data_IF_883143722761
#
_entry.id   IF_883143722761
#
_cell.length_a   1.000
_cell.length_b   1.000
_cell.length_c   1.000
_cell.angle_alpha   90.00
_cell.angle_beta   90.00
_cell.angle_gamma   90.00
#
_symmetry.space_group_name_H-M   'P 1'
#
loop_
_entity.id
_entity.type
_entity.pdbx_description
1 polymer ?
#
# COMPACT_ATOMS: atom_id res chain seq x y z
N UNK A 1 24.15 -13.69 1.96
CA UNK A 1 23.40 -14.59 1.95
C UNK A 1 22.59 -14.86 3.29
N UNK A 2 20.84 -13.85 2.79
CA UNK A 2 20.45 -14.33 4.15
C UNK A 2 19.61 -15.56 3.87
N UNK A 3 20.18 -16.75 4.94
CA UNK A 3 19.37 -17.78 5.18
C UNK A 3 17.57 -17.79 5.11
N UNK A 4 16.98 -18.73 4.56
CA UNK A 4 15.55 -18.51 3.65
C UNK A 4 14.85 -18.97 4.51
N UNK A 5 14.46 -17.91 5.80
CA UNK A 5 13.37 -18.93 6.83
C UNK A 5 12.90 -17.32 7.89
N UNK A 6 13.53 -16.08 7.30
CA UNK A 6 12.41 -15.31 7.71
C UNK A 6 11.59 -14.23 7.21
N UNK A 7 11.67 -14.59 6.13
CA UNK A 7 11.06 -13.70 4.90
C UNK A 7 9.12 -13.68 5.16
N UNK A 8 8.80 -14.50 6.32
CA UNK A 8 7.48 -14.59 6.50
C UNK A 8 7.32 -14.46 7.80
N UNK A 9 7.37 -13.07 8.63
CA UNK A 9 7.05 -12.92 10.15
C UNK A 9 6.02 -11.60 10.12
N UNK A 10 5.69 -11.17 8.82
CA UNK A 10 4.81 -9.66 8.69
C UNK A 10 3.72 -11.03 9.17
N UNK A 11 2.81 -11.64 8.94
CA UNK A 11 2.02 -12.80 9.18
C UNK A 11 2.00 -12.33 10.43
N UNK A 12 2.77 -12.71 11.47
CA UNK A 12 3.10 -12.68 12.77
C UNK A 12 2.69 -11.62 13.12
N UNK A 13 3.39 -10.73 12.72
CA UNK A 13 3.22 -9.19 13.14
C UNK A 13 1.61 -8.66 12.83
N UNK A 14 1.31 -9.08 12.14
CA UNK A 14 -0.57 -8.45 11.89
C UNK A 14 -1.31 -8.98 12.59
N UNK A 15 -1.07 -10.32 12.85
CA UNK A 15 -2.30 -11.69 13.57
C UNK A 15 -1.68 -11.29 14.71
N UNK A 16 -0.49 -10.79 15.49
CA UNK A 16 -0.12 -10.81 16.43
C UNK A 16 -0.03 -9.45 17.57
N UNK A 17 0.74 -8.13 16.82
CA UNK A 17 1.42 -7.20 17.46
C UNK A 17 -0.36 -6.04 17.19
N UNK A 18 -0.10 -6.28 15.65
CA UNK A 18 -1.53 -5.15 14.90
C UNK A 18 -2.68 -5.76 15.47
N UNK A 19 -2.85 -6.80 15.56
CA UNK A 19 -4.28 -7.42 16.08
C UNK A 19 -4.49 -6.67 17.57
N UNK A 20 -3.39 -6.66 18.38
CA UNK A 20 -3.46 -6.72 19.83
C UNK A 20 -3.61 -4.71 19.59
N UNK A 21 -2.76 -4.08 18.64
CA UNK A 21 -2.43 -2.98 18.51
C UNK A 21 -4.30 -2.13 18.61
N UNK A 22 -4.76 -2.63 17.35
CA UNK A 22 -6.03 -2.28 16.89
C UNK A 22 -7.26 -2.85 17.96
N UNK A 23 -7.11 -3.84 18.57
CA UNK A 23 -8.47 -3.53 19.76
C UNK A 23 -7.71 -2.40 20.81
N UNK A 24 -6.92 -2.34 20.86
CA UNK A 24 -6.38 -0.78 22.09
C UNK A 24 -7.51 0.71 21.41
N UNK A 25 -7.57 0.25 19.84
CA UNK A 25 -7.96 1.99 19.31
C UNK A 25 -9.23 1.41 19.39
N UNK A 26 -9.82 0.49 19.32
CA UNK A 26 -10.97 0.32 19.10
C UNK A 26 -11.63 0.08 20.55
N UNK A 27 -11.27 -0.41 21.58
CA UNK A 27 -11.95 -0.30 22.87
C UNK A 27 -11.61 0.99 23.37
N UNK A 28 -10.89 1.61 22.67
CA UNK A 28 -11.05 3.07 23.13
C UNK A 28 -11.94 4.14 22.36
N UNK A 29 -12.47 3.43 21.17
CA UNK A 29 -13.43 4.36 19.88
C UNK A 29 -12.62 5.47 19.71
N UNK A 30 -11.54 5.08 19.22
CA UNK A 30 -10.63 5.89 18.39
C UNK A 30 -10.06 5.40 16.90
N UNK A 31 -10.99 6.11 16.03
CA UNK A 31 -10.58 5.74 14.48
C UNK A 31 -9.08 5.46 14.01
N UNK A 32 -8.57 4.51 13.88
CA UNK A 32 -7.51 3.95 12.96
C UNK A 32 -7.55 4.02 11.63
N UNK A 33 -7.04 5.03 11.33
CA UNK A 33 -7.72 4.93 9.54
C UNK A 33 -5.80 4.33 8.94
N UNK A 34 -5.63 2.97 8.33
CA UNK A 34 -4.36 2.85 7.78
C UNK A 34 -4.25 2.08 6.69
N UNK A 35 -3.14 1.39 6.04
CA UNK A 35 -2.66 1.17 4.54
C UNK A 35 -1.39 0.49 4.95
N UNK A 36 -1.33 -0.89 4.20
CA UNK A 36 0.15 -1.42 4.34
C UNK A 36 1.25 -0.42 3.04
N UNK A 37 2.25 -0.30 3.65
CA UNK A 37 3.25 0.84 2.79
C UNK A 37 4.12 -0.32 1.45
N UNK A 38 5.48 0.50 1.17
CA UNK A 38 5.85 0.12 0.18
C UNK A 38 6.86 -1.41 0.63
N UNK A 39 7.18 -1.39 2.13
CA UNK A 39 8.08 -2.88 2.45
C UNK A 39 6.96 -3.76 2.73
N UNK A 40 5.88 -3.52 2.91
CA UNK A 40 4.55 -4.21 3.30
C UNK A 40 4.61 -5.30 2.15
N UNK A 41 4.93 -6.35 2.40
CA UNK A 41 4.46 -7.69 1.29
C UNK A 41 2.83 -7.47 0.85
N UNK A 42 2.76 -7.79 -0.25
CA UNK A 42 1.06 -6.99 -1.05
C UNK A 42 0.82 -8.60 -0.66
N UNK A 43 1.57 -9.90 -0.45
CA UNK A 43 0.56 -11.45 -0.48
C UNK A 43 -0.26 -11.03 1.16
N UNK A 44 0.34 -10.27 1.84
CA UNK A 44 -0.61 -10.06 2.92
C UNK A 44 -1.46 -8.95 3.04
N UNK A 45 -1.84 -8.44 2.09
CA UNK A 45 -2.93 -7.54 1.98
C UNK A 45 -4.25 -8.11 2.41
N UNK A 46 -4.65 -9.44 1.61
CA UNK A 46 -5.75 -9.82 2.17
C UNK A 46 -5.82 -9.68 4.01
N UNK A 47 -4.58 -10.10 4.36
CA UNK A 47 -4.23 -10.76 5.77
C UNK A 47 -4.79 -9.27 6.97
N UNK A 48 -4.08 -8.66 6.48
CA UNK A 48 -4.36 -7.11 6.85
C UNK A 48 -5.54 -6.08 6.94
N UNK A 49 -6.10 -6.92 5.75
CA UNK A 49 -7.80 -5.99 5.54
C UNK A 49 -8.34 -7.09 6.52
N UNK A 50 -8.24 -8.36 6.46
CA UNK A 50 -9.59 -9.27 7.94
C UNK A 50 -8.52 -9.02 9.20
N UNK A 51 -7.39 -8.88 9.42
CA UNK A 51 -6.97 -7.74 10.67
C UNK A 51 -7.92 -7.10 11.04
N UNK A 52 -8.12 -5.59 10.31
CA UNK A 52 -8.58 -4.63 10.37
C UNK A 52 -10.18 -4.54 10.65
N UNK A 53 -10.56 -5.50 10.07
CA UNK A 53 -12.17 -5.69 9.37
C UNK A 53 -12.41 -6.53 10.63
N UNK A 54 -11.81 -7.03 11.87
CA UNK A 54 -12.50 -7.75 12.95
C UNK A 54 -13.13 -6.33 14.17
N UNK A 55 -12.69 -5.04 13.88
CA UNK A 55 -12.54 -3.94 15.07
C UNK A 55 -13.73 -2.99 14.10
N UNK A 56 -14.06 -2.33 14.46
CA UNK A 56 -15.27 -1.32 13.99
C UNK A 56 -14.98 0.26 13.83
N UNK A 57 -13.65 0.71 14.90
CA UNK A 57 -12.74 1.83 14.56
C UNK A 57 -11.25 1.33 13.37
N UNK A 58 -11.36 0.41 13.20
CA UNK A 58 -10.08 0.33 12.07
C UNK A 58 -10.07 0.06 10.85
N UNK A 59 -10.03 0.85 10.08
CA UNK A 59 -10.20 1.19 8.74
C UNK A 59 -8.91 1.01 7.66
N UNK A 60 -9.25 -0.31 6.95
CA UNK A 60 -8.27 -0.10 5.97
C UNK A 60 -8.57 0.21 4.49
N UNK A 61 -7.83 1.51 4.22
CA UNK A 61 -8.00 2.80 3.56
C UNK A 61 -7.55 2.22 2.28
N UNK A 62 -6.88 1.02 1.86
CA UNK A 62 -5.96 1.07 0.85
C UNK A 62 -6.85 1.10 -0.84
N UNK A 63 -6.56 1.99 -1.37
CA UNK A 63 -7.43 2.60 -2.61
C UNK A 63 -9.13 2.24 -2.49
N UNK A 64 -9.48 3.24 -0.56
CA UNK A 64 -10.40 3.31 -0.90
C UNK A 64 -10.69 4.86 0.25
N UNK A 65 -12.55 4.88 -0.01
CA UNK A 65 -12.95 6.09 0.65
C UNK A 65 -13.78 5.10 1.87
N UNK A 66 -13.16 6.35 3.11
CA UNK A 66 -14.40 6.50 4.43
C UNK A 66 -14.62 7.89 4.61
N UNK A 67 -15.79 7.70 5.60
CA UNK A 67 -16.70 9.01 6.05
C UNK A 67 -16.53 8.73 7.60
N UNK A 68 -16.42 9.75 8.35
CA UNK A 68 -16.31 9.57 9.66
C UNK A 68 -16.68 11.05 10.37
N UNK A 69 -18.02 11.85 11.01
CA UNK A 69 -17.47 13.05 11.75
C UNK A 69 -17.60 14.11 10.33
N UNK A 70 -18.43 13.50 8.77
CA UNK A 70 -18.41 14.73 8.08
C UNK A 70 -17.24 15.46 7.29
N UNK A 71 -16.02 14.45 7.87
CA UNK A 71 -14.84 14.12 7.20
C UNK A 71 -14.98 12.72 6.05
N UNK A 72 -14.39 12.73 4.90
CA UNK A 72 -14.41 12.14 3.59
C UNK A 72 -12.23 11.49 4.03
N UNK A 73 -12.14 10.63 3.82
CA UNK A 73 -10.51 10.28 3.75
C UNK A 73 -10.71 9.37 2.65
N UNK A 74 -9.71 9.24 1.51
CA UNK A 74 -9.23 8.63 0.81
C UNK A 74 -7.88 8.50 0.98
N UNK A 75 -7.53 6.67 0.55
CA UNK A 75 -6.52 6.40 0.77
C UNK A 75 -5.85 5.92 -0.76
N UNK A 76 -4.87 6.03 -0.48
CA UNK A 76 -3.88 5.44 -1.79
C UNK A 76 -2.38 5.01 -1.62
N UNK A 77 -2.01 3.74 -1.71
CA UNK A 77 -0.70 2.87 -1.04
C UNK A 77 0.37 2.62 -2.10
N UNK A 78 0.30 3.10 -3.63
CA UNK A 78 1.14 2.91 -4.50
C UNK A 78 2.36 4.09 -4.46
N UNK A 79 3.52 3.80 -4.40
CA UNK A 79 4.42 4.08 -4.62
C UNK A 79 4.90 3.76 -6.13
N UNK A 80 5.66 5.87 -6.95
CA UNK A 80 6.57 5.95 -7.92
C UNK A 80 8.01 4.77 -7.39
N UNK A 81 8.11 4.15 -8.59
CA UNK A 81 9.51 3.07 -9.10
C UNK A 81 10.88 3.72 -7.98
N UNK A 82 11.54 2.69 -7.34
CA UNK A 82 12.62 3.05 -6.53
C UNK A 82 13.68 2.26 -6.96
N UNK A 83 15.27 2.84 -6.79
CA UNK A 83 16.35 1.42 -7.34
C UNK A 83 16.61 -0.35 -6.64
N UNK A 84 15.33 -0.41 -5.49
CA UNK A 84 15.67 -1.76 -4.76
C UNK A 84 14.58 -2.73 -5.82
N UNK A 85 14.96 -4.27 -5.32
CA UNK A 85 14.34 -4.96 -5.68
C UNK A 85 12.84 -5.23 -5.57
N UNK A 86 12.23 -4.57 -4.49
CA UNK A 86 11.15 -5.25 -4.04
C UNK A 86 10.03 -4.15 -5.19
N UNK A 87 9.03 -4.86 -5.87
CA UNK A 87 7.95 -4.03 -6.40
C UNK A 87 6.53 -4.25 -6.36
N UNK A 88 5.92 -4.57 -5.45
CA UNK A 88 4.74 -5.06 -4.87
C UNK A 88 4.03 -3.77 -5.41
N UNK A 89 4.34 -2.70 -4.51
CA UNK A 89 3.70 -1.50 -4.84
C UNK A 89 4.73 -0.32 -5.65
N UNK A 90 5.37 -0.54 -6.53
CA UNK A 90 5.82 0.42 -7.62
C UNK A 90 5.01 0.12 -8.53
N UNK A 91 4.83 2.13 -9.40
CA UNK A 91 4.16 2.25 -10.29
C UNK A 91 5.20 2.88 -11.13
N UNK A 92 5.16 3.56 -12.04
CA UNK A 92 5.22 4.59 -13.06
C UNK A 92 4.50 5.87 -12.65
N UNK A 93 4.95 7.34 -12.49
CA UNK A 93 4.65 8.28 -11.72
C UNK A 93 3.72 8.44 -12.69
N UNK A 94 4.16 9.15 -14.20
CA UNK A 94 3.36 9.23 -15.67
C UNK A 94 4.05 8.34 -16.16
N UNK A 95 3.08 8.02 -17.62
CA UNK A 95 3.39 7.60 -19.00
C UNK A 95 4.88 7.99 -19.77
N UNK A 96 5.25 9.00 -19.33
CA UNK A 96 6.78 9.62 -19.31
C UNK A 96 7.98 9.49 -18.62
N UNK A 97 7.58 8.27 -17.48
CA UNK A 97 8.26 8.19 -16.42
C UNK A 97 9.37 7.84 -16.94
N UNK A 98 11.03 8.16 -16.11
CA UNK A 98 12.19 7.62 -16.72
C UNK A 98 12.74 6.86 -15.80
N UNK A 99 12.95 6.00 -15.81
CA UNK A 99 13.18 5.20 -14.70
C UNK A 99 15.35 5.08 -14.33
N UNK A 100 14.87 4.75 -13.17
CA UNK A 100 16.69 5.01 -12.39
C UNK A 100 17.03 3.69 -12.53
N UNK A 101 18.33 3.47 -12.71
CA UNK A 101 19.17 2.16 -12.14
C UNK A 101 18.71 1.24 -11.29
N UNK A 102 18.16 0.00 -11.68
CA UNK A 102 17.93 -0.99 -10.60
C UNK A 102 19.01 -1.72 -9.76
N UNK A 103 18.83 -2.16 -8.76
CA UNK A 103 19.72 -2.76 -8.28
C UNK A 103 18.93 -4.00 -7.75
N UNK A 104 19.41 -4.52 -9.30
CA UNK A 104 18.79 -6.21 -9.43
C UNK A 104 17.35 -6.22 -9.97
N UNK A 105 17.39 -7.10 -10.36
CA UNK A 105 15.77 -7.67 -11.08
C UNK A 105 14.40 -7.61 -9.47
N UNK A 106 13.63 -6.88 -10.30
CA UNK A 106 12.10 -6.70 -9.31
C UNK A 106 11.97 -7.97 -9.10
N UNK A 107 11.14 -7.56 -8.35
CA UNK A 107 10.92 -8.80 -7.03
C UNK A 107 9.19 -8.58 -6.53
N UNK A 108 8.36 -9.22 -7.02
CA UNK A 108 6.76 -9.13 -6.93
C UNK A 108 6.43 -10.64 -5.09
N UNK A 109 5.84 -10.61 -4.19
CA UNK A 109 5.53 -11.29 -3.01
C UNK A 109 4.43 -12.06 -3.94
N UNK A 110 4.80 -13.37 -3.81
CA UNK A 110 3.60 -14.40 -4.36
C UNK A 110 3.17 -15.13 -3.30
N UNK A 111 2.29 -16.07 -3.23
CA UNK A 111 1.65 -17.36 -2.47
C UNK A 111 3.22 -17.99 -2.41
N UNK A 112 3.94 -18.48 -3.47
CA UNK A 112 4.57 -19.33 -3.84
C UNK A 112 6.04 -19.08 -3.66
N UNK A 113 5.94 -17.62 -3.08
CA UNK A 113 7.35 -17.14 -2.96
C UNK A 113 7.78 -16.26 -3.55
N UNK A 114 9.13 -15.61 -3.71
CA UNK A 114 9.63 -14.53 -4.41
C UNK A 114 9.35 -14.75 -6.03
N UNK A 115 8.50 -14.16 -6.78
CA UNK A 115 8.54 -14.01 -8.11
C UNK A 115 9.49 -12.69 -9.01
N UNK A 116 10.84 -13.49 -9.63
CA UNK A 116 11.90 -12.60 -10.38
C UNK A 116 11.16 -12.04 -11.57
N UNK A 117 11.29 -10.71 -11.82
CA UNK A 117 10.68 -9.81 -13.29
C UNK A 117 12.02 -9.51 -13.71
N UNK A 118 12.74 -10.21 -14.70
CA UNK A 118 13.76 -9.72 -15.35
C UNK A 118 14.33 -8.41 -16.30
N UNK A 119 13.00 -8.05 -16.90
CA UNK A 119 12.63 -6.72 -17.11
C UNK A 119 11.29 -5.93 -15.93
N UNK A 120 11.43 -5.51 -15.84
CA UNK A 120 11.08 -4.53 -14.75
C UNK A 120 10.51 -3.19 -15.24
N UNK A 121 11.25 -2.94 -16.43
CA UNK A 121 10.52 -1.89 -17.15
C UNK A 121 9.41 -2.08 -18.16
N UNK A 122 9.79 -3.48 -18.22
CA UNK A 122 8.40 -3.34 -19.32
C UNK A 122 7.36 -3.74 -18.49
N UNK A 123 7.71 -5.08 -18.05
CA UNK A 123 6.61 -5.28 -16.89
C UNK A 123 5.72 -4.05 -16.21
N UNK A 124 6.34 -2.20 -15.81
CA UNK A 124 5.88 -1.85 -15.05
C UNK A 124 4.75 -1.03 -16.39
N UNK A 125 5.35 -0.87 -17.25
CA UNK A 125 4.14 -0.41 -18.48
C UNK A 125 3.26 -1.02 -18.40
N UNK A 126 2.98 -2.48 -18.32
CA UNK A 126 1.63 -2.94 -18.19
C UNK A 126 0.67 -2.63 -16.59
N UNK A 127 0.98 -1.83 -15.81
CA UNK A 127 0.55 -1.42 -15.17
C UNK A 127 0.03 -0.03 -14.90
N UNK A 128 -1.08 0.44 -14.25
CA UNK A 128 -1.75 2.02 -14.50
C UNK A 128 -0.26 2.87 -13.76
N UNK A 129 -0.29 3.79 -13.97
CA UNK A 129 0.76 4.90 -13.25
C UNK A 129 0.11 5.19 -12.07
N UNK A 130 0.74 6.58 -11.49
CA UNK A 130 0.22 7.25 -10.23
C UNK A 130 -0.81 7.71 -10.58
N UNK A 131 -0.31 8.86 -11.76
CA UNK A 131 -1.60 9.66 -12.51
C UNK A 131 -2.63 8.81 -12.67
N UNK A 132 -2.56 7.76 -13.50
CA UNK A 132 -3.91 7.11 -13.22
C UNK A 132 -4.51 6.98 -11.97
N UNK A 133 -3.68 6.18 -11.28
CA UNK A 133 -4.56 5.42 -9.89
C UNK A 133 -5.23 6.33 -8.89
N UNK A 134 -4.46 8.11 -9.28
CA UNK A 134 -5.03 9.26 -8.47
C UNK A 134 -6.42 9.46 -9.15
N UNK A 135 -6.15 9.45 -11.00
CA UNK A 135 -7.58 10.40 -11.10
C UNK A 135 -8.34 8.66 -10.99
N UNK A 136 -8.30 7.74 -10.72
CA UNK A 136 -9.39 6.86 -10.87
C UNK A 136 -9.86 6.95 -8.67
N UNK A 137 -9.24 7.91 -8.08
CA UNK A 137 -9.68 8.05 -6.79
C UNK A 137 -10.91 8.43 -6.88
N UNK A 138 -12.00 8.33 -5.68
CA UNK A 138 -13.07 9.44 -5.40
C UNK A 138 -12.48 10.53 -5.11
N UNK A 139 -13.25 11.51 -6.12
CA UNK A 139 -13.21 12.88 -5.93
C UNK A 139 -14.14 13.52 -4.94
N UNK A 140 -14.48 13.90 -3.92
CA UNK A 140 -14.95 14.70 -2.66
C UNK A 140 -15.44 16.13 -3.33
N UNK A 141 -16.63 16.10 -3.34
CA UNK A 141 -17.02 17.65 -3.75
C UNK A 141 -16.94 18.61 -2.68
N UNK A 142 -16.84 18.26 -1.52
CA UNK A 142 -16.29 19.32 -0.44
C UNK A 142 -14.74 18.78 -0.06
N UNK A 143 -13.61 19.71 -0.49
CA UNK A 143 -12.61 19.36 -0.33
C UNK A 143 -12.19 20.07 0.85
N UNK A 144 -12.86 21.03 1.55
CA UNK A 144 -12.40 21.45 2.74
C UNK A 144 -12.78 20.79 4.41
N UNK A 145 -13.57 19.70 3.60
CA UNK A 145 -13.73 18.52 4.28
C UNK A 145 -13.00 16.81 4.09
N UNK A 146 -11.69 17.11 3.19
CA UNK A 146 -11.47 15.99 2.31
C UNK A 146 -9.78 15.95 2.58
N UNK A 147 -9.62 14.69 2.72
CA UNK A 147 -8.04 14.20 3.67
C UNK A 147 -7.64 13.18 2.52
N UNK A 148 -6.50 13.37 1.73
CA UNK A 148 -6.32 12.39 0.79
C UNK A 148 -5.34 12.02 1.76
N UNK A 149 -5.11 10.60 2.16
CA UNK A 149 -3.87 9.60 2.50
C UNK A 149 -3.10 9.17 1.54
N UNK A 150 -1.92 9.58 1.24
CA UNK A 150 -1.37 9.06 0.06
C UNK A 150 -0.27 8.72 0.32
N UNK A 151 0.57 7.38 0.44
CA UNK A 151 1.72 7.12 0.78
C UNK A 151 3.12 7.63 0.09
N UNK A 152 2.71 8.27 -1.37
CA UNK A 152 3.93 9.06 -2.24
C UNK A 152 2.73 9.54 -3.20
N UNK A 153 2.80 10.89 -2.42
CA UNK A 153 2.19 11.84 -3.48
C UNK A 153 3.37 12.10 -4.54
N UNK A 154 2.32 12.47 -5.69
CA UNK A 154 3.36 12.31 -7.33
C UNK A 154 4.32 13.82 -6.89
N UNK A 155 5.37 14.00 -7.62
CA UNK A 155 6.55 14.77 -7.23
C UNK A 155 6.46 15.89 -8.10
N UNK A 156 5.23 16.31 -8.97
CA UNK A 156 4.82 17.30 -10.15
C UNK A 156 3.71 17.87 -9.45
N UNK A 157 2.77 18.02 -8.91
CA UNK A 157 1.84 18.73 -8.99
C UNK A 157 2.44 20.00 -7.86
#
# INVERSE_FOLDING_TARGET
YLESNDLFRQDKFINGYLDDHFARFDSAGIYYLCYLGNDDLRIFDKLFEETCNKYSFVVCLTQRKFEVGGYKFVGMNWVVDYLFRLKDRCRMDTDDYMFQEQFGKGLLSTPNGWQEIDDWFTYAKTLPTIEEELNQLVCPKDMAKSVYVIHMPPNRL
#
